data_IF_187770152312
#
_entry.id   IF_187770152312
#
_cell.length_a   1.000
_cell.length_b   1.000
_cell.length_c   1.000
_cell.angle_alpha   90.00
_cell.angle_beta   90.00
_cell.angle_gamma   90.00
#
_symmetry.space_group_name_H-M   'P 1'
#
loop_
_entity.id
_entity.type
_entity.pdbx_description
1 polymer ?
#
# COMPACT_ATOMS: atom_id res chain seq x y z
N UNK A 1 22.36 -29.58 28.74
CA UNK A 1 22.73 -28.06 29.50
C UNK A 1 21.85 -27.07 29.40
N UNK A 2 20.83 -27.19 30.26
CA UNK A 2 19.63 -25.99 30.07
C UNK A 2 19.53 -24.86 30.59
N UNK A 3 19.45 -24.39 29.34
CA UNK A 3 19.75 -22.73 29.38
C UNK A 3 18.26 -22.22 29.97
N UNK A 4 18.41 -21.45 31.34
CA UNK A 4 17.66 -20.53 31.76
C UNK A 4 18.00 -19.02 31.38
N UNK A 5 15.95 -19.05 30.85
CA UNK A 5 15.52 -18.19 30.40
C UNK A 5 15.59 -17.05 31.63
N UNK A 6 16.42 -16.14 32.18
CA UNK A 6 16.12 -15.00 33.24
C UNK A 6 15.32 -13.89 32.16
N UNK A 7 13.94 -14.03 32.88
CA UNK A 7 12.73 -12.80 32.31
C UNK A 7 13.02 -11.82 33.56
N UNK A 8 13.42 -10.47 33.25
CA UNK A 8 13.72 -9.77 34.26
C UNK A 8 12.49 -9.09 34.41
N UNK A 9 11.57 -9.11 35.42
CA UNK A 9 10.70 -8.16 35.58
C UNK A 9 10.64 -6.66 35.93
N UNK A 10 10.56 -5.71 34.83
CA UNK A 10 10.32 -4.54 35.37
C UNK A 10 9.16 -4.09 35.65
N UNK A 11 8.99 -3.92 37.01
CA UNK A 11 7.83 -3.26 37.71
C UNK A 11 7.71 -1.90 37.06
N UNK A 12 6.33 -2.40 36.12
CA UNK A 12 5.67 -0.65 35.34
C UNK A 12 5.58 0.14 36.46
N UNK A 13 5.70 1.01 36.98
CA UNK A 13 4.79 2.13 37.70
C UNK A 13 4.24 2.66 36.99
N UNK A 14 2.61 2.64 37.06
CA UNK A 14 1.82 3.02 37.04
C UNK A 14 1.90 4.86 36.65
N UNK A 15 1.63 5.27 35.16
CA UNK A 15 2.03 6.81 34.95
C UNK A 15 0.85 7.79 35.91
N UNK A 16 1.04 8.95 36.31
CA UNK A 16 -0.10 9.59 36.71
C UNK A 16 -1.19 10.07 35.61
N UNK A 17 -2.55 10.05 36.07
CA UNK A 17 -3.50 10.46 35.42
C UNK A 17 -3.43 12.34 35.61
N UNK A 18 -3.21 13.31 34.83
CA UNK A 18 -3.76 14.67 34.76
C UNK A 18 -4.89 14.89 34.17
N UNK A 19 -5.79 14.36 34.00
CA UNK A 19 -7.33 15.65 33.50
C UNK A 19 -7.19 16.50 34.29
N UNK A 20 -6.98 17.69 33.38
CA UNK A 20 -7.72 19.10 33.83
C UNK A 20 -8.36 19.46 32.88
N UNK A 21 -9.44 19.28 33.09
CA UNK A 21 -10.76 20.40 32.14
C UNK A 21 -10.82 21.88 32.24
N UNK A 22 -10.58 22.78 31.82
CA UNK A 22 -10.75 24.33 31.65
C UNK A 22 -11.18 24.31 30.63
N UNK A 23 -12.72 24.86 31.15
CA UNK A 23 -14.17 25.70 30.00
C UNK A 23 -13.36 27.10 30.50
N UNK A 24 -13.09 27.87 29.33
CA UNK A 24 -13.48 28.95 28.92
C UNK A 24 -14.28 29.36 28.00
N UNK A 25 -15.33 29.89 28.08
CA UNK A 25 -16.22 30.84 27.24
C UNK A 25 -15.88 31.87 26.89
N UNK A 26 -15.60 32.37 25.25
CA UNK A 26 -15.65 33.84 25.26
C UNK A 26 -16.55 33.90 24.05
N UNK A 27 -17.16 35.01 24.10
CA UNK A 27 -18.39 35.32 22.93
C UNK A 27 -18.11 36.56 22.68
N UNK A 28 -18.28 37.24 21.23
CA UNK A 28 -18.80 38.31 20.91
C UNK A 28 -18.86 38.07 19.45
N UNK A 29 -19.23 38.78 18.33
CA UNK A 29 -19.53 39.46 16.96
C UNK A 29 -18.88 39.17 16.19
N UNK A 30 -19.11 39.00 15.48
CA UNK A 30 -19.68 39.47 13.89
C UNK A 30 -19.37 40.74 13.29
N UNK A 31 -18.58 40.31 12.08
CA UNK A 31 -18.70 41.21 10.70
C UNK A 31 -19.14 40.28 9.51
N UNK A 32 -20.34 41.06 8.81
CA UNK A 32 -20.81 40.62 7.54
C UNK A 32 -19.90 41.07 6.65
N UNK A 33 -19.41 40.37 5.74
CA UNK A 33 -18.82 40.98 4.65
C UNK A 33 -19.50 40.01 3.23
N UNK A 34 -20.27 40.89 2.44
CA UNK A 34 -20.86 40.37 0.93
C UNK A 34 -20.18 40.91 -0.31
N UNK A 35 -20.26 39.58 -1.23
CA UNK A 35 -19.86 40.06 -2.60
C UNK A 35 -18.61 39.56 -2.88
N UNK A 36 -18.30 38.77 -3.67
CA UNK A 36 -18.91 38.71 -5.12
C UNK A 36 -18.98 37.47 -5.89
N UNK A 37 -20.01 36.94 -6.76
CA UNK A 37 -20.32 36.01 -7.48
C UNK A 37 -19.30 35.70 -8.46
N UNK A 38 -18.62 34.62 -8.13
CA UNK A 38 -17.57 33.78 -9.65
C UNK A 38 -18.12 32.47 -10.09
N UNK A 39 -18.67 32.03 -11.05
CA UNK A 39 -19.04 31.30 -11.65
C UNK A 39 -18.69 29.46 -11.41
N UNK A 40 -20.05 29.34 -10.85
CA UNK A 40 -19.97 27.90 -10.64
C UNK A 40 -20.05 27.00 -11.71
N UNK A 41 -18.63 25.93 -12.12
CA UNK A 41 -18.83 25.00 -12.44
C UNK A 41 -19.10 23.63 -11.75
N UNK A 42 -20.18 22.75 -11.11
CA UNK A 42 -20.01 21.87 -11.03
C UNK A 42 -19.53 20.80 -11.66
N UNK A 43 -18.64 20.19 -12.16
CA UNK A 43 -18.49 19.20 -12.85
C UNK A 43 -19.04 18.03 -12.31
N UNK A 44 -20.12 17.20 -12.57
CA UNK A 44 -20.19 16.33 -12.35
C UNK A 44 -19.45 15.28 -12.73
N UNK A 45 -18.66 14.98 -12.26
CA UNK A 45 -18.12 13.66 -12.80
C UNK A 45 -19.15 12.30 -12.62
N UNK A 46 -19.90 12.14 -14.17
CA UNK A 46 -20.42 10.61 -14.01
C UNK A 46 -19.49 9.67 -14.43
N UNK A 47 -18.95 9.23 -13.83
CA UNK A 47 -18.58 7.67 -14.42
C UNK A 47 -19.06 7.27 -15.28
N UNK A 48 -18.97 7.33 -15.66
CA UNK A 48 -19.96 6.28 -17.06
C UNK A 48 -18.61 5.20 -17.38
N UNK A 49 -18.84 3.83 -16.80
CA UNK A 49 -18.18 2.66 -16.99
C UNK A 49 -18.50 2.51 -18.41
N UNK A 50 -17.07 2.36 -19.34
CA UNK A 50 -17.44 1.18 -20.15
C UNK A 50 -17.70 -0.06 -20.31
N UNK A 51 -18.94 -0.61 -20.78
CA UNK A 51 -19.82 -1.24 -20.47
C UNK A 51 -18.45 -2.46 -20.92
N UNK A 52 -17.71 -3.27 -20.42
CA UNK A 52 -17.30 -4.60 -21.26
C UNK A 52 -18.00 -5.68 -21.04
N UNK A 53 -18.55 -5.76 -21.86
CA UNK A 53 -19.25 -6.86 -22.11
C UNK A 53 -17.64 -7.87 -22.52
N UNK A 54 -16.67 -8.45 -22.35
CA UNK A 54 -16.23 -9.39 -22.37
C UNK A 54 -16.79 -10.33 -21.22
N UNK A 55 -17.21 -11.32 -21.36
CA UNK A 55 -17.22 -12.68 -20.66
C UNK A 55 -16.17 -13.06 -19.74
N UNK A 56 -15.54 -13.03 -18.80
CA UNK A 56 -14.60 -13.46 -17.90
C UNK A 56 -15.20 -14.98 -17.38
N UNK A 57 -14.84 -15.87 -18.23
CA UNK A 57 -15.09 -17.27 -17.72
C UNK A 57 -14.94 -17.10 -16.50
N UNK A 58 -15.21 -16.82 -15.03
CA UNK A 58 -15.64 -17.22 -14.07
C UNK A 58 -14.98 -18.54 -13.85
N UNK A 59 -13.97 -18.81 -13.70
CA UNK A 59 -13.26 -20.65 -12.89
C UNK A 59 -14.05 -20.35 -11.62
N UNK A 60 -14.57 -21.37 -11.44
CA UNK A 60 -15.97 -21.87 -10.37
C UNK A 60 -15.17 -22.29 -8.93
N UNK A 61 -14.77 -21.20 -8.08
CA UNK A 61 -14.28 -21.23 -6.99
C UNK A 61 -14.79 -20.51 -6.76
N UNK A 62 -15.56 -20.20 -5.05
CA UNK A 62 -15.48 -18.89 -4.34
C UNK A 62 -13.96 -18.57 -4.06
N UNK A 63 -13.82 -17.03 -4.04
CA UNK A 63 -12.31 -16.41 -3.67
C UNK A 63 -12.34 -17.32 -2.23
N UNK A 64 -10.94 -17.65 -2.86
CA UNK A 64 -10.19 -18.28 -1.49
C UNK A 64 -9.76 -17.03 -0.60
N UNK A 65 -10.19 -17.72 0.77
CA UNK A 65 -9.81 -16.33 1.85
C UNK A 65 -8.46 -16.50 2.13
N UNK A 66 -7.90 -15.58 2.25
CA UNK A 66 -6.48 -15.34 2.18
C UNK A 66 -6.00 -15.38 3.63
N UNK A 67 -5.14 -16.06 3.67
CA UNK A 67 -4.49 -16.28 5.17
C UNK A 67 -4.01 -15.58 5.79
N UNK A 68 -3.02 -14.67 4.66
CA UNK A 68 -2.48 -13.46 4.89
C UNK A 68 -2.15 -12.46 3.92
N UNK A 69 -2.19 -11.18 5.15
CA UNK A 69 -2.21 -9.83 3.80
C UNK A 69 -0.40 -9.37 4.14
N UNK A 70 -0.31 -8.87 3.03
CA UNK A 70 1.08 -8.29 2.79
C UNK A 70 1.07 -6.75 1.74
N UNK A 71 1.22 -6.20 3.12
CA UNK A 71 0.87 -4.50 2.48
C UNK A 71 2.22 -4.54 2.07
N UNK A 72 2.03 -3.71 0.89
CA UNK A 72 3.75 -3.86 -0.16
C UNK A 72 3.40 -2.15 -1.06
N UNK A 73 4.78 -1.45 -1.14
CA UNK A 73 4.69 -0.23 -1.81
C UNK A 73 6.10 -0.50 -1.82
N UNK A 74 6.28 0.68 -3.18
CA UNK A 74 7.70 0.03 -3.90
C UNK A 74 7.69 1.78 -3.83
N UNK A 75 9.17 1.69 -4.10
CA UNK A 75 9.98 3.54 -4.70
C UNK A 75 10.24 3.49 -6.38
N UNK A 76 10.19 4.14 -7.04
CA UNK A 76 11.09 3.68 -8.66
C UNK A 76 11.85 5.05 -8.94
N UNK A 77 12.18 4.66 -10.39
CA UNK A 77 13.20 5.65 -10.93
C UNK A 77 12.11 6.41 -11.38
N UNK A 78 11.26 6.82 -11.78
CA UNK A 78 10.05 7.63 -12.34
C UNK A 78 8.60 7.15 -11.86
N UNK A 79 7.99 7.88 -12.30
CA UNK A 79 5.95 7.72 -12.63
C UNK A 79 6.39 7.21 -13.97
N UNK A 80 5.40 5.91 -13.85
CA UNK A 80 5.22 5.24 -15.61
C UNK A 80 5.02 6.53 -16.74
N UNK A 81 5.08 5.95 -17.43
CA UNK A 81 4.72 7.04 -18.91
C UNK A 81 4.84 5.45 -20.39
N UNK A 82 4.30 6.13 -21.25
CA UNK A 82 4.59 4.85 -22.45
C UNK A 82 5.81 4.29 -22.82
N UNK A 83 6.65 5.29 -22.87
CA UNK A 83 8.12 5.42 -23.07
C UNK A 83 8.96 5.46 -22.29
N UNK A 84 8.62 4.75 -20.66
CA UNK A 84 9.26 5.32 -19.98
C UNK A 84 9.09 3.97 -18.84
N UNK A 85 9.38 2.84 -18.57
CA UNK A 85 8.93 1.96 -17.64
C UNK A 85 10.16 2.47 -16.59
N UNK A 86 8.78 2.22 -15.41
CA UNK A 86 10.09 3.05 -14.12
C UNK A 86 10.86 1.53 -13.64
N UNK A 87 12.14 1.41 -13.05
CA UNK A 87 12.75 0.67 -12.53
C UNK A 87 12.40 0.77 -10.91
N UNK A 88 12.38 -0.74 -9.88
CA UNK A 88 12.03 -0.60 -9.10
C UNK A 88 13.63 0.42 -7.89
N UNK A 89 13.47 0.77 -7.44
CA UNK A 89 14.71 1.34 -6.34
C UNK A 89 14.57 0.77 -4.99
N UNK A 90 13.32 0.53 -3.96
CA UNK A 90 13.58 0.40 -3.20
C UNK A 90 11.77 -0.92 -3.04
N UNK A 91 11.31 -1.37 -2.42
CA UNK A 91 10.39 -2.39 -2.10
C UNK A 91 10.43 -3.17 -0.96
N UNK A 92 8.96 -2.55 -0.21
CA UNK A 92 8.64 -3.10 1.32
C UNK A 92 8.04 -4.18 1.15
N UNK A 93 7.67 -5.29 1.69
CA UNK A 93 6.68 -5.91 2.03
C UNK A 93 6.30 -6.41 3.42
N UNK A 94 5.00 -5.87 4.38
CA UNK A 94 4.65 -6.22 5.23
C UNK A 94 3.61 -6.52 5.11
N UNK A 95 4.06 -8.28 6.21
CA UNK A 95 2.86 -9.09 5.93
C UNK A 95 2.55 -9.53 7.50
N UNK A 96 1.30 -9.73 7.22
CA UNK A 96 0.23 -10.02 8.92
C UNK A 96 -0.41 -11.63 8.54
N UNK A 97 -0.83 -11.87 9.25
CA UNK A 97 -1.82 -12.94 9.12
C UNK A 97 -2.94 -12.54 9.21
N UNK A 98 -4.44 -13.00 8.70
CA UNK A 98 -5.65 -12.48 8.13
C UNK A 98 -6.26 -12.28 10.12
N UNK A 99 -6.27 -13.25 10.59
CA UNK A 99 -6.20 -13.56 12.48
C UNK A 99 -5.92 -11.79 13.18
N UNK A 100 -4.62 -11.77 12.73
CA UNK A 100 -3.70 -10.88 13.94
C UNK A 100 -4.04 -9.72 13.53
N UNK A 101 -4.14 -9.19 12.18
CA UNK A 101 -5.01 -8.22 11.30
C UNK A 101 -6.49 -7.67 11.57
N UNK A 102 -7.39 -8.88 11.87
CA UNK A 102 -8.59 -8.57 12.35
C UNK A 102 -8.59 -8.38 14.00
N UNK A 103 -7.28 -9.21 14.82
CA UNK A 103 -7.51 -8.63 16.09
C UNK A 103 -6.79 -7.50 16.45
N UNK A 104 -5.96 -6.36 15.54
CA UNK A 104 -5.63 -5.32 15.73
C UNK A 104 -5.95 -4.33 16.60
N UNK A 105 -4.94 -4.24 17.82
CA UNK A 105 -5.15 -2.93 18.38
C UNK A 105 -4.05 -2.47 18.80
N UNK A 106 -3.79 -1.71 18.02
CA UNK A 106 -2.05 -1.06 17.39
C UNK A 106 -1.45 -1.41 16.41
N UNK A 107 0.14 -1.73 16.33
CA UNK A 107 0.64 -2.80 15.41
C UNK A 107 0.82 -3.72 15.50
N UNK A 108 0.96 -4.99 14.91
CA UNK A 108 0.60 -6.21 15.19
C UNK A 108 2.15 -6.78 15.69
N UNK A 109 2.65 -7.60 16.66
CA UNK A 109 3.49 -8.12 17.11
C UNK A 109 4.18 -9.10 16.10
N UNK A 110 3.08 -10.07 15.61
CA UNK A 110 3.73 -11.32 14.43
C UNK A 110 3.78 -10.22 13.35
N UNK A 111 4.79 -10.23 12.81
CA UNK A 111 4.65 -9.84 11.49
C UNK A 111 5.97 -10.16 10.77
N UNK A 112 6.08 -10.29 9.04
CA UNK A 112 7.24 -10.60 8.80
C UNK A 112 7.75 -9.48 7.73
N UNK A 113 8.72 -8.93 7.72
CA UNK A 113 9.13 -8.02 6.64
C UNK A 113 10.28 -8.07 5.82
N UNK A 114 10.18 -7.63 5.07
CA UNK A 114 11.51 -8.06 4.26
C UNK A 114 11.13 -6.52 3.67
N UNK A 115 11.98 -5.91 3.49
CA UNK A 115 12.74 -4.25 2.72
C UNK A 115 14.07 -4.37 2.01
N UNK A 116 14.13 -3.93 0.76
CA UNK A 116 14.65 -4.33 -0.05
C UNK A 116 15.23 -2.62 -0.73
N UNK A 117 16.66 -2.38 -0.87
CA UNK A 117 17.58 -1.64 -2.14
C UNK A 117 18.02 -2.58 -3.47
N UNK A 118 17.14 -1.32 -4.58
CA UNK A 118 17.93 -2.13 -5.55
C UNK A 118 19.03 -1.08 -6.47
N UNK A 119 19.60 -1.56 -7.32
CA UNK A 119 20.05 -0.51 -8.14
C UNK A 119 19.30 -0.84 -9.26
N UNK A 120 19.08 0.26 -10.02
CA UNK A 120 17.90 0.35 -10.95
C UNK A 120 18.65 0.45 -12.13
N UNK A 121 20.05 0.18 -12.39
CA UNK A 121 20.58 0.24 -13.72
C UNK A 121 20.05 1.54 -14.58
N UNK A 122 20.00 2.25 -14.33
CA UNK A 122 18.95 3.50 -14.51
C UNK A 122 18.96 4.71 -14.02
N UNK A 123 18.66 5.79 -14.98
CA UNK A 123 18.77 7.28 -13.79
C UNK A 123 17.75 7.24 -13.31
N UNK A 124 17.65 7.89 -11.89
CA UNK A 124 16.52 8.00 -10.97
C UNK A 124 16.21 9.86 -11.41
N UNK A 125 15.24 9.77 -11.80
CA UNK A 125 14.39 11.41 -12.47
C UNK A 125 14.75 11.96 -10.33
N UNK A 126 15.51 13.60 -11.12
CA UNK A 126 15.45 14.26 -10.21
C UNK A 126 14.04 14.56 -8.66
N UNK A 127 12.74 14.64 -9.49
CA UNK A 127 11.70 14.17 -8.67
C UNK A 127 11.52 13.12 -7.66
N UNK A 128 12.34 11.88 -8.18
CA UNK A 128 11.53 10.52 -7.71
C UNK A 128 12.60 10.90 -6.71
N UNK A 129 14.23 11.03 -6.90
CA UNK A 129 14.91 11.36 -5.76
C UNK A 129 14.63 11.58 -4.97
N UNK A 130 13.49 13.54 -5.14
CA UNK A 130 13.20 14.20 -3.64
C UNK A 130 12.23 13.70 -2.76
N UNK A 131 11.00 12.78 -3.50
CA UNK A 131 10.16 12.16 -2.74
C UNK A 131 11.09 11.11 -1.59
N UNK A 132 11.97 10.41 -2.42
CA UNK A 132 12.29 8.86 -1.61
C UNK A 132 13.55 8.62 -1.37
N UNK A 133 14.29 10.87 -1.31
CA UNK A 133 15.86 10.36 -0.85
C UNK A 133 16.83 9.35 -1.18
N UNK A 134 16.52 8.54 -2.46
CA UNK A 134 17.43 7.51 -3.49
C UNK A 134 18.36 8.24 -4.29
N UNK A 135 19.27 8.09 -4.35
CA UNK A 135 20.28 8.14 -5.63
C UNK A 135 20.74 7.48 -6.36
N UNK A 136 20.85 7.95 -7.23
CA UNK A 136 22.11 6.03 -8.32
C UNK A 136 23.44 5.86 -7.32
N UNK A 137 23.90 7.42 -6.87
CA UNK A 137 25.04 6.73 -6.28
C UNK A 137 24.97 6.34 -4.98
N UNK A 138 23.65 5.99 -4.10
CA UNK A 138 23.81 5.44 -3.14
C UNK A 138 23.19 3.96 -2.98
N UNK A 139 22.77 4.18 -4.18
CA UNK A 139 22.31 2.21 -4.68
C UNK A 139 23.33 1.54 -5.78
N UNK A 140 24.27 2.32 -6.10
CA UNK A 140 24.82 1.91 -6.89
C UNK A 140 25.48 -0.10 -6.57
N UNK A 141 25.60 -0.19 -5.49
CA UNK A 141 26.29 -1.30 -4.79
C UNK A 141 25.20 -2.47 -4.29
N UNK A 142 23.75 -1.67 -4.30
CA UNK A 142 23.11 -2.29 -4.16
C UNK A 142 22.91 -3.35 -5.33
N UNK A 143 22.63 -4.95 -4.94
CA UNK A 143 22.10 -5.80 -6.20
C UNK A 143 20.55 -5.21 -6.76
N UNK A 144 20.72 -5.82 -8.20
CA UNK A 144 19.62 -5.64 -9.20
C UNK A 144 18.46 -6.24 -8.19
N UNK A 145 16.86 -5.86 -8.95
CA UNK A 145 15.85 -6.43 -8.73
C UNK A 145 15.85 -8.01 -9.13
N UNK A 146 16.78 -8.13 -10.36
CA UNK A 146 16.98 -9.56 -10.91
C UNK A 146 17.57 -10.84 -10.06
N UNK A 147 18.78 -10.05 -9.06
CA UNK A 147 20.09 -10.78 -8.56
C UNK A 147 18.49 -11.19 -7.24
N UNK A 148 17.53 -10.03 -6.84
CA UNK A 148 17.08 -10.58 -5.00
C UNK A 148 15.64 -11.21 -5.73
N UNK A 149 15.11 -11.52 -7.00
CA UNK A 149 13.99 -11.95 -6.98
C UNK A 149 13.65 -13.27 -6.01
N UNK A 150 14.53 -14.42 -6.01
CA UNK A 150 14.77 -15.64 -5.46
C UNK A 150 14.04 -15.10 -3.88
N UNK A 151 14.30 -14.13 -3.22
CA UNK A 151 14.55 -13.78 -1.81
C UNK A 151 13.15 -12.94 -1.77
N UNK A 152 12.72 -12.05 -2.51
CA UNK A 152 11.30 -11.97 -2.38
C UNK A 152 9.95 -12.93 -3.08
N UNK A 153 10.39 -13.70 -3.45
CA UNK A 153 9.65 -15.13 -4.22
C UNK A 153 9.61 -15.82 -2.74
N UNK A 154 10.58 -16.07 -2.39
CA UNK A 154 10.85 -17.22 -1.08
C UNK A 154 9.97 -16.71 -0.06
N UNK A 155 10.23 -15.17 0.18
CA UNK A 155 9.47 -14.68 1.24
C UNK A 155 8.08 -14.58 0.73
N UNK A 156 7.64 -14.54 0.23
CA UNK A 156 6.30 -14.49 -0.23
C UNK A 156 5.10 -16.10 -0.47
N UNK A 157 5.87 -17.27 -0.75
CA UNK A 157 6.46 -18.16 -0.90
C UNK A 157 5.68 -19.34 0.28
N UNK A 158 6.73 -18.72 1.47
CA UNK A 158 6.87 -19.19 2.83
C UNK A 158 5.65 -18.50 3.91
N UNK A 159 4.78 -17.62 3.50
CA UNK A 159 3.62 -16.87 4.11
C UNK A 159 2.54 -17.85 4.30
N UNK A 160 1.36 -18.31 4.85
CA UNK A 160 0.55 -18.86 4.98
C UNK A 160 -0.38 -18.96 4.01
N UNK A 161 -0.51 -19.54 2.98
CA UNK A 161 -1.20 -19.39 1.47
C UNK A 161 -3.11 -19.14 1.52
N UNK A 162 -4.15 -18.34 0.99
CA UNK A 162 -3.23 -17.83 0.09
C UNK A 162 -3.00 -16.14 0.14
N UNK A 163 -2.12 -15.54 -0.72
CA UNK A 163 -1.74 -14.55 0.23
C UNK A 163 -2.10 -13.56 -0.73
N UNK A 164 -2.58 -12.25 -0.56
CA UNK A 164 -3.38 -10.75 -0.33
C UNK A 164 -2.28 -9.77 -0.68
N UNK A 165 -2.09 -9.31 -1.79
CA UNK A 165 -0.51 -8.31 -1.78
C UNK A 165 -1.86 -6.82 -1.58
N UNK A 166 -1.45 -6.01 -0.86
CA UNK A 166 -2.43 -4.65 -0.97
C UNK A 166 -1.44 -3.47 -0.61
N UNK A 167 -1.83 -2.86 -1.86
CA UNK A 167 -0.71 -1.60 -2.41
C UNK A 167 -1.93 -0.44 -2.49
N UNK A 168 -1.51 0.78 -2.45
CA UNK A 168 -2.27 1.89 -2.09
C UNK A 168 -1.84 2.78 -3.43
N UNK A 169 -2.72 2.15 -4.55
CA UNK A 169 -3.00 2.74 -5.71
C UNK A 169 -2.30 1.81 -6.39
N UNK A 170 -2.25 0.76 -5.99
CA UNK A 170 -1.53 -0.61 -6.67
C UNK A 170 -1.86 -0.83 -8.05
N UNK A 171 -3.01 -0.70 -8.30
CA UNK A 171 -3.68 -1.18 -9.47
C UNK A 171 -2.88 -0.39 -10.97
N UNK A 172 -2.50 0.63 -10.74
CA UNK A 172 -2.01 1.74 -11.81
C UNK A 172 -0.61 1.58 -11.36
N UNK A 173 0.18 1.03 -10.46
CA UNK A 173 1.66 1.07 -10.41
C UNK A 173 2.34 -0.27 -9.58
N UNK A 174 2.41 -0.26 -8.70
CA UNK A 174 2.80 -1.58 -8.04
C UNK A 174 3.10 -2.76 -8.74
N UNK A 175 1.73 -3.24 -8.84
CA UNK A 175 1.37 -4.47 -9.38
C UNK A 175 1.40 -4.88 -10.85
N UNK A 176 1.35 -3.76 -11.52
CA UNK A 176 1.53 -4.19 -13.18
C UNK A 176 3.27 -3.86 -12.96
N UNK A 177 3.70 -3.89 -12.30
CA UNK A 177 5.19 -3.19 -12.28
C UNK A 177 5.63 -4.50 -11.47
N UNK A 178 5.56 -5.03 -10.65
CA UNK A 178 6.00 -6.26 -10.52
C UNK A 178 6.18 -7.36 -11.52
N UNK A 179 4.45 -7.67 -11.46
CA UNK A 179 4.08 -8.46 -12.38
C UNK A 179 5.12 -9.08 -13.82
N UNK A 180 5.34 -7.46 -14.05
CA UNK A 180 6.57 -7.49 -15.42
C UNK A 180 7.60 -7.84 -14.78
N UNK A 181 8.58 -7.36 -14.26
CA UNK A 181 9.69 -7.73 -13.51
C UNK A 181 9.54 -9.27 -12.94
N UNK A 182 9.00 -9.42 -12.03
CA UNK A 182 9.12 -10.82 -12.12
C UNK A 182 9.02 -11.83 -13.06
N UNK A 183 8.33 -11.54 -14.65
CA UNK A 183 8.06 -12.13 -15.30
C UNK A 183 9.21 -11.89 -16.02
N UNK A 184 9.78 -10.96 -16.60
CA UNK A 184 11.11 -10.45 -17.17
C UNK A 184 12.40 -11.29 -16.23
N UNK A 185 12.34 -11.65 -14.91
CA UNK A 185 12.72 -12.44 -14.22
C UNK A 185 12.63 -14.21 -14.52
N UNK A 186 11.67 -14.42 -15.08
CA UNK A 186 11.44 -15.56 -15.26
C UNK A 186 10.71 -16.61 -14.42
N UNK A 187 10.47 -15.85 -13.60
CA UNK A 187 9.23 -16.59 -12.45
C UNK A 187 8.03 -17.16 -13.11
N UNK A 188 7.49 -17.99 -12.65
CA UNK A 188 6.27 -18.98 -13.94
C UNK A 188 5.39 -18.56 -13.30
N UNK A 189 4.45 -18.63 -13.85
CA UNK A 189 3.02 -18.27 -13.88
C UNK A 189 2.36 -19.08 -12.23
N UNK A 190 2.28 -20.71 -12.59
CA UNK A 190 2.30 -21.41 -11.43
C UNK A 190 2.72 -20.99 -10.23
N UNK A 191 3.85 -20.40 -9.93
CA UNK A 191 4.48 -19.89 -8.96
C UNK A 191 3.78 -18.98 -8.28
N UNK A 192 3.00 -18.81 -9.33
CA UNK A 192 2.04 -16.79 -8.25
C UNK A 192 0.58 -17.13 -8.37
N UNK A 193 -0.09 -18.59 -8.45
CA UNK A 193 -1.23 -19.34 -8.38
C UNK A 193 -2.00 -18.68 -7.36
N UNK A 194 -1.36 -18.62 -5.92
CA UNK A 194 -1.63 -18.53 -4.46
C UNK A 194 -1.46 -17.00 -4.27
N UNK A 195 -1.00 -16.19 -5.04
CA UNK A 195 -0.71 -14.46 -4.67
C UNK A 195 -1.66 -14.13 -5.17
N UNK A 196 -2.51 -13.56 -4.62
CA UNK A 196 -3.64 -12.14 -5.12
C UNK A 196 -2.78 -10.71 -4.64
N UNK A 197 -3.89 -9.75 -5.58
CA UNK A 197 -3.21 -8.63 -4.85
C UNK A 197 -5.00 -7.93 -5.24
N UNK A 198 -4.76 -6.34 -4.50
CA UNK A 198 -5.68 -6.13 -4.43
C UNK A 198 -5.72 -4.61 -4.05
N UNK A 199 -5.79 -3.55 -4.77
CA UNK A 199 -5.84 -1.92 -4.14
C UNK A 199 -6.62 -1.48 -2.79
N UNK A 200 -6.05 -0.31 -2.00
CA UNK A 200 -6.83 -0.20 -0.91
C UNK A 200 -7.43 1.01 -1.43
N UNK A 201 -7.29 1.78 -2.55
CA UNK A 201 -7.99 2.93 -2.88
C UNK A 201 -9.73 2.52 -3.14
N UNK A 202 -9.68 1.71 -3.66
CA UNK A 202 -11.46 1.25 -4.11
C UNK A 202 -11.96 1.20 -2.35
N UNK A 203 -10.95 0.51 -1.64
CA UNK A 203 -12.30 -0.30 -0.34
C UNK A 203 -11.88 1.01 0.25
N UNK A 204 -10.93 2.01 0.74
CA UNK A 204 -11.30 2.96 1.13
C UNK A 204 -12.56 4.55 0.86
N UNK A 205 -12.19 4.28 -0.85
CA UNK A 205 -13.78 5.11 -1.35
C UNK A 205 -15.38 4.46 -0.46
N UNK A 206 -15.15 3.17 -0.37
CA UNK A 206 -16.62 2.52 0.10
C UNK A 206 -16.35 2.60 2.38
N UNK A 207 -15.61 3.05 2.51
CA UNK A 207 -15.36 3.31 4.24
C UNK A 207 -15.46 4.66 4.88
N UNK A 208 -14.57 5.60 3.92
CA UNK A 208 -14.84 6.62 4.02
C UNK A 208 -15.48 7.57 2.55
N UNK A 209 -16.26 8.48 3.48
CA UNK A 209 -16.99 9.22 2.75
C UNK A 209 -16.56 10.85 2.78
N UNK A 210 -16.09 10.88 1.38
CA UNK A 210 -15.77 12.83 1.00
C UNK A 210 -14.29 12.71 1.29
N UNK A 211 -13.36 11.93 1.42
CA UNK A 211 -12.21 12.32 1.58
C UNK A 211 -10.61 12.28 0.34
N UNK A 212 -10.00 12.81 0.66
CA UNK A 212 -9.08 12.49 -0.31
C UNK A 212 -8.28 11.12 0.28
N UNK A 213 -7.83 10.80 -0.52
CA UNK A 213 -7.24 9.42 -0.23
C UNK A 213 -6.09 9.26 -0.91
N UNK A 214 -5.04 10.26 -0.40
CA UNK A 214 -3.68 10.12 -0.37
C UNK A 214 -3.04 9.54 1.20
N UNK A 215 -2.33 8.56 0.78
CA UNK A 215 -2.00 7.73 2.21
C UNK A 215 -1.61 8.67 3.16
N UNK A 216 -1.13 9.40 2.82
CA UNK A 216 -0.43 10.52 4.03
C UNK A 216 -1.55 11.45 4.58
N UNK A 217 -2.73 11.79 3.69
CA UNK A 217 -3.47 12.94 4.38
C UNK A 217 -4.53 11.62 5.00
N UNK A 218 -5.01 10.31 4.71
CA UNK A 218 -5.05 9.97 5.84
C UNK A 218 -5.07 9.15 6.80
N UNK A 219 -3.65 8.97 6.97
CA UNK A 219 -2.41 9.40 7.87
C UNK A 219 -2.79 10.40 8.77
N UNK A 220 -2.85 11.27 8.23
CA UNK A 220 -2.61 12.45 9.45
C UNK A 220 -3.87 13.28 9.68
N UNK A 221 -4.98 12.97 9.25
CA UNK A 221 -6.56 12.59 9.51
C UNK A 221 -6.58 11.98 10.87
N UNK A 222 -6.29 10.86 10.70
CA UNK A 222 -6.15 9.64 11.88
C UNK A 222 -5.07 9.17 12.87
N UNK A 223 -4.71 9.99 12.75
CA UNK A 223 -3.36 10.13 14.01
C UNK A 223 -2.55 11.35 14.06
N UNK A 224 -2.78 12.34 13.73
CA UNK A 224 -2.45 13.95 13.80
C UNK A 224 -0.85 14.16 13.43
N UNK A 225 -0.17 13.45 12.90
CA UNK A 225 1.26 13.02 12.63
C UNK A 225 1.54 14.40 11.27
N UNK A 226 2.83 14.58 11.25
CA UNK A 226 3.69 15.21 10.25
C UNK A 226 3.80 14.18 9.11
N UNK A 227 4.11 14.67 7.84
CA UNK A 227 4.21 13.98 6.65
C UNK A 227 5.71 13.31 7.16
N UNK A 228 5.80 12.38 7.22
CA UNK A 228 7.28 11.88 6.95
C UNK A 228 8.10 11.72 5.72
N UNK A 229 9.66 11.01 6.00
CA UNK A 229 9.95 10.42 4.31
C UNK A 229 9.04 9.71 3.64
N UNK A 230 9.38 9.77 2.83
CA UNK A 230 8.50 8.02 1.50
C UNK A 230 9.59 7.05 1.86
N UNK A 231 9.67 6.08 2.21
CA UNK A 231 10.21 4.67 2.32
C UNK A 231 9.40 4.16 2.25
N UNK A 232 9.83 2.59 1.63
CA UNK A 232 8.47 2.21 0.79
C UNK A 232 8.37 0.79 2.42
N UNK A 233 8.72 1.12 3.46
CA UNK A 233 8.89 0.75 4.58
C UNK A 233 7.55 1.31 5.27
N UNK A 234 7.86 3.04 5.78
CA UNK A 234 6.82 3.60 6.15
C UNK A 234 5.67 3.70 5.50
N UNK A 235 5.49 3.75 4.48
CA UNK A 235 4.39 3.70 2.96
C UNK A 235 3.31 2.23 3.83
N UNK A 236 3.80 0.79 3.91
CA UNK A 236 3.71 0.16 4.08
C UNK A 236 2.47 0.40 5.75
N UNK A 237 3.73 0.37 6.41
CA UNK A 237 3.22 0.38 7.91
C UNK A 237 2.22 1.58 7.96
N UNK A 238 2.31 2.72 8.01
CA UNK A 238 0.82 3.66 7.65
C UNK A 238 -0.62 2.91 6.92
N UNK A 239 -0.20 2.65 5.91
CA UNK A 239 -1.74 1.73 5.24
C UNK A 239 -1.63 0.61 6.22
N UNK A 240 -1.08 -0.30 6.72
CA UNK A 240 -1.16 -1.19 7.92
C UNK A 240 -1.86 -0.60 9.18
N UNK A 241 -1.66 0.71 9.46
CA UNK A 241 -1.95 1.21 10.74
C UNK A 241 -3.26 1.81 10.82
N UNK A 242 -3.80 2.56 9.13
CA UNK A 242 -4.70 2.78 8.64
C UNK A 242 -6.13 2.38 8.78
N UNK A 243 -5.67 0.68 8.34
CA UNK A 243 -6.63 -0.42 8.16
C UNK A 243 -6.63 -0.53 9.52
N UNK A 244 -6.22 -0.68 10.70
CA UNK A 244 -6.05 -0.84 12.26
C UNK A 244 -6.85 -0.13 12.48
N UNK A 245 -6.85 0.71 12.05
CA UNK A 245 -7.72 2.17 13.00
C UNK A 245 -8.89 2.05 12.50
N UNK A 246 -9.37 1.69 11.50
CA UNK A 246 -10.94 1.54 10.82
C UNK A 246 -11.77 0.09 11.27
N UNK A 247 -11.71 -0.17 10.43
CA UNK A 247 -12.23 -1.50 9.98
C UNK A 247 -11.53 -2.95 9.53
N UNK A 248 -10.78 -3.63 10.19
CA UNK A 248 -10.09 -4.07 9.47
C UNK A 248 -11.06 -5.12 8.05
N UNK A 249 -11.77 -5.62 9.39
CA UNK A 249 -12.83 -6.98 8.44
C UNK A 249 -13.51 -6.18 7.77
N UNK A 250 -13.89 -5.12 7.35
CA UNK A 250 -14.30 -4.43 6.41
C UNK A 250 -13.23 -4.17 5.16
N UNK A 251 -12.43 -3.72 6.03
CA UNK A 251 -10.95 -3.41 4.73
C UNK A 251 -11.05 -4.64 3.91
N UNK A 252 -10.63 -5.83 4.45
CA UNK A 252 -10.08 -6.89 3.78
C UNK A 252 -10.98 -7.45 3.17
N UNK A 253 -12.75 -7.46 3.61
CA UNK A 253 -13.85 -8.09 2.68
C UNK A 253 -13.51 -7.24 1.21
N UNK A 254 -13.38 -5.67 1.69
CA UNK A 254 -13.47 -5.25 0.45
C UNK A 254 -12.66 -5.24 -1.02
N UNK A 255 -11.64 -5.53 0.22
CA UNK A 255 -10.53 -5.65 -1.23
C UNK A 255 -10.25 -7.13 -1.46
N UNK A 256 -11.04 -8.28 -0.68
CA UNK A 256 -11.07 -9.24 -1.38
C UNK A 256 -12.36 -9.35 -2.86
N UNK A 257 -13.32 -8.55 -2.67
CA UNK A 257 -14.54 -8.26 -3.41
C UNK A 257 -13.94 -7.69 -4.98
N UNK A 258 -12.31 -7.30 -5.18
CA UNK A 258 -12.22 -6.93 -6.43
C UNK A 258 -10.64 -7.55 -6.67
N UNK A 259 -10.19 -8.03 -5.95
CA UNK A 259 -9.12 -8.73 -5.53
C UNK A 259 -8.84 -9.76 -6.86
N UNK A 260 -7.47 -9.47 -7.69
CA UNK A 260 -7.11 -10.40 -9.31
C UNK A 260 -5.56 -11.10 -9.20
N UNK A 261 -5.93 -12.27 -9.44
CA UNK A 261 -4.60 -13.11 -9.20
C UNK A 261 -3.46 -11.77 -9.91
N UNK A 262 -1.69 -11.84 -9.39
CA UNK A 262 -0.97 -11.10 -9.51
C UNK A 262 -0.89 -11.91 -11.13
N UNK A 263 -0.52 -12.66 -11.68
CA UNK A 263 -0.79 -13.29 -13.02
C UNK A 263 -1.87 -12.36 -13.92
N UNK A 264 -2.61 -11.90 -13.33
CA UNK A 264 -3.52 -10.64 -14.34
C UNK A 264 -2.72 -9.74 -15.02
N UNK A 265 -1.62 -8.88 -14.59
CA UNK A 265 -0.77 -8.04 -15.28
C UNK A 265 0.35 -8.52 -16.37
N UNK A 266 0.55 -10.12 -16.58
CA UNK A 266 1.15 -10.58 -16.97
C UNK A 266 0.83 -9.93 -19.01
N UNK A 267 -0.43 -9.54 -19.13
CA UNK A 267 -0.93 -9.15 -19.99
C UNK A 267 -0.49 -8.42 -20.74
N UNK A 268 0.57 -8.14 -22.55
CA UNK A 268 1.09 -7.34 -22.55
C UNK A 268 0.13 -5.96 -23.52
N UNK A 269 -1.12 -6.67 -23.57
CA UNK A 269 -2.01 -5.63 -23.80
C UNK A 269 -2.50 -4.07 -23.35
N UNK A 270 -2.62 -4.42 -22.20
CA UNK A 270 -3.39 -3.74 -20.79
C UNK A 270 -2.07 -2.48 -20.28
N UNK A 271 -0.69 -3.39 -20.20
CA UNK A 271 0.24 -2.67 -19.68
C UNK A 271 0.33 -1.54 -20.65
N UNK A 272 0.52 -1.30 -21.93
CA UNK A 272 1.06 -0.22 -22.51
C UNK A 272 -0.36 0.85 -22.42
N UNK A 273 -1.87 0.66 -22.32
CA UNK A 273 -2.89 1.46 -22.03
C UNK A 273 -3.18 1.65 -20.35
N UNK A 274 -2.69 0.77 -19.46
CA UNK A 274 -2.69 1.42 -18.08
C UNK A 274 -1.86 2.70 -17.87
N UNK A 275 -0.59 3.05 -18.37
CA UNK A 275 0.34 4.24 -18.35
C UNK A 275 0.05 4.96 -19.18
N UNK A 276 -1.27 4.81 -20.29
CA UNK A 276 -1.58 5.85 -21.52
C UNK A 276 -2.35 6.77 -20.84
N UNK A 277 -3.61 6.76 -20.29
CA UNK A 277 -4.34 7.85 -19.36
C UNK A 277 -4.02 8.64 -18.53
N UNK A 278 -3.36 10.01 -18.47
CA UNK A 278 -3.20 11.00 -17.66
C UNK A 278 -4.65 11.68 -17.78
#
# INVERSE_FOLDING_TARGET
MPTHIHVLNYDLEPCPNQYNNTISAKKRRGQVETCDKGNNTTFEFTFQQPALSAEVEMMSGSPRTPQTLVFYDSEGTDLPAPTNIPKFTEICFLAVSRKDLLQLHGTPRVLNKISLCFNPEKPINPSATEVSGLTNAALQHSPTFQEQVPMLMHFLQHLPQPVLLVAHNGMRYDFPLLARYLKDAGVKVTDLEDIMCADSVPAFQRMLSRCRLRLDEMYRRLFGGVAGKHTAEDDCQKLMEIVGRLDPERFVRLCQEQAQPLNFYNRPSEFNVMFARR
#
